data_IF_463370054372
#
_entry.id   IF_463370054372
#
_cell.length_a   1.000
_cell.length_b   1.000
_cell.length_c   1.000
_cell.angle_alpha   90.00
_cell.angle_beta   90.00
_cell.angle_gamma   90.00
#
_symmetry.space_group_name_H-M   'P 1'
#
loop_
_entity.id
_entity.type
_entity.pdbx_description
1 polymer ?
#
# COMPACT_ATOMS: atom_id res chain seq x y z
N UNK A 1 -4.36 25.78 -7.42
CA UNK A 1 -5.13 24.51 -7.62
C UNK A 1 -4.35 23.44 -7.64
N UNK A 2 -4.33 22.69 -6.91
CA UNK A 2 -3.17 21.51 -6.37
C UNK A 2 -3.78 20.72 -7.82
N UNK A 3 -3.32 20.15 -8.65
CA UNK A 3 -3.13 19.50 -9.89
C UNK A 3 -3.18 18.02 -9.49
N UNK A 4 -4.34 17.39 -9.14
CA UNK A 4 -4.72 16.03 -8.65
C UNK A 4 -3.70 14.92 -10.00
N UNK A 5 -2.69 14.76 -9.59
CA UNK A 5 -2.37 13.60 -11.29
C UNK A 5 -2.28 12.57 -10.86
N UNK A 6 -3.34 11.99 -10.10
CA UNK A 6 -4.00 10.50 -10.16
C UNK A 6 -5.24 10.35 -11.72
N UNK A 7 -4.36 11.17 -13.01
CA UNK A 7 -5.29 10.77 -14.01
C UNK A 7 -5.49 9.19 -14.29
N UNK A 8 -6.65 8.68 -14.49
CA UNK A 8 -7.21 7.57 -14.27
C UNK A 8 -6.54 6.23 -14.12
N UNK A 9 -5.47 6.33 -13.48
CA UNK A 9 -5.31 4.77 -11.69
C UNK A 9 -6.24 5.02 -10.74
N UNK A 10 -6.80 4.05 -11.08
CA UNK A 10 -8.17 2.76 -9.68
C UNK A 10 -6.86 3.31 -8.31
N UNK A 11 -7.03 3.72 -7.37
CA UNK A 11 -5.60 3.89 -6.35
C UNK A 11 -5.58 2.24 -5.69
N UNK A 12 -6.51 1.32 -5.87
CA UNK A 12 -5.97 -0.52 -6.21
C UNK A 12 -6.53 -0.72 -7.44
N UNK A 13 -4.99 -1.22 -7.93
CA UNK A 13 -4.89 -1.60 -9.53
C UNK A 13 -5.48 -2.83 -9.62
N UNK A 14 -6.04 -3.01 -10.45
CA UNK A 14 -6.90 -4.75 -11.14
C UNK A 14 -5.72 -5.59 -11.13
N UNK A 15 -4.64 -5.41 -11.42
CA UNK A 15 -3.78 -6.13 -11.47
C UNK A 15 -2.67 -6.04 -10.22
N UNK A 16 -3.50 -5.92 -9.15
CA UNK A 16 -2.37 -6.17 -7.48
C UNK A 16 -1.46 -7.14 -7.87
N UNK A 17 -1.99 -8.12 -8.38
CA UNK A 17 -1.03 -9.56 -8.14
C UNK A 17 0.25 -9.05 -8.83
N UNK A 18 0.08 -8.74 -10.33
CA UNK A 18 1.69 -8.47 -10.92
C UNK A 18 2.27 -7.00 -10.43
N UNK A 19 1.83 -6.62 -9.03
CA UNK A 19 2.47 -5.10 -8.67
C UNK A 19 3.12 -5.70 -7.28
N UNK A 20 2.48 -7.18 -6.71
CA UNK A 20 2.73 -7.25 -5.18
C UNK A 20 4.21 -8.86 -5.66
N UNK A 21 4.74 -9.03 -4.77
CA UNK A 21 5.94 -9.96 -4.65
C UNK A 21 5.24 -11.51 -4.33
N UNK A 22 5.57 -12.33 -3.91
CA UNK A 22 4.82 -13.86 -3.42
C UNK A 22 5.07 -13.74 -2.00
N UNK A 23 5.94 -13.12 -1.25
CA UNK A 23 6.30 -12.66 -0.14
C UNK A 23 5.05 -11.61 0.27
N UNK A 24 5.08 -10.68 -0.29
CA UNK A 24 4.00 -9.73 -0.23
C UNK A 24 2.26 -10.16 -0.08
N UNK A 25 2.14 -10.69 -1.06
CA UNK A 25 0.48 -11.73 -1.17
C UNK A 25 0.17 -12.54 -0.24
N UNK A 26 1.66 -12.77 0.23
CA UNK A 26 1.40 -14.22 1.54
C UNK A 26 0.70 -13.17 2.78
N UNK A 27 1.94 -11.83 2.77
CA UNK A 27 1.36 -11.58 3.78
C UNK A 27 0.70 -10.73 3.91
N UNK A 28 0.00 -10.10 2.99
CA UNK A 28 -1.72 -9.63 2.39
C UNK A 28 -2.86 -10.40 3.04
N UNK A 29 -2.57 -11.65 2.82
CA UNK A 29 -3.67 -12.50 3.19
C UNK A 29 -3.84 -12.53 4.38
N UNK A 30 -2.51 -12.64 5.08
CA UNK A 30 -2.38 -12.97 6.69
C UNK A 30 -3.00 -12.10 7.26
N UNK A 31 -2.50 -10.54 7.03
CA UNK A 31 -2.92 -9.02 7.31
C UNK A 31 -4.69 -9.11 6.99
N UNK A 32 -5.23 -9.48 6.31
CA UNK A 32 -6.39 -9.43 5.65
C UNK A 32 -7.13 -10.41 6.37
N UNK A 33 -7.04 -11.20 7.17
CA UNK A 33 -7.44 -11.80 8.08
C UNK A 33 -7.88 -11.01 9.50
N UNK A 34 -6.99 -10.42 9.80
CA UNK A 34 -6.79 -9.14 11.12
C UNK A 34 -7.45 -7.83 10.83
N UNK A 35 -8.33 -7.82 9.51
CA UNK A 35 -9.31 -6.50 9.41
C UNK A 35 -8.12 -5.41 8.54
N UNK A 36 -6.66 -5.95 7.97
CA UNK A 36 -6.26 -5.23 7.00
C UNK A 36 -6.56 -5.07 5.91
N UNK A 37 -6.69 -4.00 5.05
CA UNK A 37 -6.77 -3.67 3.91
C UNK A 37 -5.72 -3.12 3.18
N UNK A 38 -5.58 -3.38 1.59
CA UNK A 38 -5.04 -2.23 0.78
C UNK A 38 -5.75 -1.00 0.67
N UNK A 39 -5.41 0.39 1.15
CA UNK A 39 -5.68 1.58 0.77
C UNK A 39 -4.97 2.14 -0.39
N UNK A 40 -4.02 1.88 -0.59
CA UNK A 40 -3.85 2.44 -1.65
C UNK A 40 -2.16 1.80 -2.19
N UNK A 41 -1.77 1.70 -3.64
CA UNK A 41 -0.34 1.50 -3.51
C UNK A 41 0.24 3.05 -4.99
N UNK A 42 1.61 3.41 -3.63
CA UNK A 42 1.99 4.54 -4.65
C UNK A 42 3.34 3.94 -5.56
N UNK A 43 3.26 4.67 -6.94
CA UNK A 43 4.07 4.27 -7.57
C UNK A 43 5.04 5.74 -8.44
N UNK A 44 5.77 5.91 -7.21
CA UNK A 44 6.71 6.78 -7.57
C UNK A 44 7.47 6.35 -8.91
N UNK A 45 7.84 7.95 -9.38
CA UNK A 45 9.06 7.32 -10.94
C UNK A 45 9.88 7.15 -10.51
N UNK A 46 11.02 5.88 -11.14
CA UNK A 46 12.25 5.12 -10.34
C UNK A 46 12.08 4.30 -9.00
N UNK A 47 11.36 4.55 -8.68
CA UNK A 47 10.98 3.48 -7.38
C UNK A 47 10.08 2.78 -7.58
N UNK A 48 10.62 1.59 -6.46
CA UNK A 48 9.61 0.17 -6.37
C UNK A 48 8.01 0.75 -5.97
N UNK A 49 6.93 -0.10 -6.31
CA UNK A 49 5.60 0.88 -6.09
C UNK A 49 5.68 0.25 -4.29
N UNK A 50 5.25 0.98 -3.15
CA UNK A 50 4.73 1.00 -2.45
C UNK A 50 3.47 0.92 -2.05
N UNK A 51 3.48 -0.36 -1.13
CA UNK A 51 1.85 -1.06 -0.91
C UNK A 51 1.43 -0.30 0.37
N UNK A 52 0.44 0.76 0.08
CA UNK A 52 -0.33 1.06 1.79
C UNK A 52 -1.17 -0.01 1.98
N UNK A 53 -1.23 -0.11 3.34
CA UNK A 53 -2.20 -1.00 4.09
C UNK A 53 -2.90 -0.23 5.27
N UNK A 54 -4.16 -0.31 5.45
CA UNK A 54 -5.15 0.57 6.59
C UNK A 54 -5.61 -0.57 7.29
N UNK A 55 -5.51 -0.51 8.57
CA UNK A 55 -6.56 -1.28 9.29
C UNK A 55 -8.42 -0.90 9.08
N UNK A 56 -9.41 -1.92 9.29
CA UNK A 56 -10.42 -1.65 9.41
C UNK A 56 -11.04 -0.35 10.30
N UNK A 57 -10.64 -0.06 10.86
CA UNK A 57 -10.74 1.34 11.98
C UNK A 57 -10.09 2.66 10.99
N UNK A 58 -9.22 2.27 10.44
CA UNK A 58 -9.14 3.73 9.63
C UNK A 58 -7.72 4.25 10.36
N UNK A 59 -7.60 3.85 11.88
CA UNK A 59 -5.99 4.76 12.80
C UNK A 59 -5.28 4.33 12.62
N UNK A 60 -4.84 3.10 12.08
CA UNK A 60 -3.12 2.71 11.70
C UNK A 60 -3.11 2.08 10.40
N UNK A 61 -2.36 2.76 9.65
CA UNK A 61 -1.50 2.40 8.62
C UNK A 61 -0.36 1.89 8.59
N UNK A 62 -0.04 0.94 7.70
CA UNK A 62 1.41 0.62 7.37
C UNK A 62 2.06 0.14 6.24
N UNK A 63 3.27 -0.02 5.83
CA UNK A 63 3.82 -0.28 4.46
C UNK A 63 3.90 -1.62 4.28
N UNK A 64 3.11 -2.17 3.42
CA UNK A 64 3.44 -3.83 3.03
C UNK A 64 4.80 -3.21 1.88
N UNK A 65 5.95 -3.89 2.59
CA UNK A 65 7.65 -4.00 2.00
C UNK A 65 7.68 -5.22 1.25
N UNK A 66 8.36 -5.03 0.31
CA UNK A 66 8.39 -6.10 -0.57
C UNK A 66 8.75 -7.48 -0.30
N UNK A 67 9.72 -7.89 1.37
CA UNK A 67 10.00 -8.89 2.15
C UNK A 67 8.57 -9.52 2.70
N UNK A 68 7.50 -8.67 2.34
CA UNK A 68 6.63 -9.26 3.23
C UNK A 68 6.31 -8.52 4.32
N UNK A 69 6.99 -7.45 5.22
CA UNK A 69 6.89 -6.96 6.57
C UNK A 69 5.88 -6.02 6.32
N UNK A 70 5.20 -5.98 7.37
CA UNK A 70 4.06 -4.86 7.26
C UNK A 70 4.79 -3.29 8.47
N UNK A 71 5.78 -2.47 8.21
CA UNK A 71 6.13 -1.73 8.45
C UNK A 71 4.87 -0.71 8.92
N UNK A 72 4.41 -0.85 10.65
CA UNK A 72 3.17 0.56 10.87
C UNK A 72 3.94 1.90 11.60
N UNK A 73 5.37 1.81 11.52
CA UNK A 73 6.10 3.11 11.45
C UNK A 73 7.06 3.54 10.75
N UNK A 74 6.46 3.77 9.43
CA UNK A 74 7.49 3.95 8.07
C UNK A 74 8.13 5.27 8.00
N UNK A 75 8.98 5.88 7.55
CA UNK A 75 9.74 6.65 8.22
C UNK A 75 9.58 8.05 6.85
N UNK A 76 8.80 7.67 6.42
CA UNK A 76 7.45 8.73 5.84
C UNK A 76 6.38 9.76 6.66
N UNK A 77 7.55 11.08 5.80
CA UNK A 77 6.54 12.05 6.29
C UNK A 77 5.26 12.35 5.70
N UNK A 78 4.20 12.13 6.67
CA UNK A 78 2.95 12.29 5.87
C UNK A 78 2.78 14.17 5.93
N UNK A 79 2.71 14.66 5.13
CA UNK A 79 2.73 16.45 5.36
C UNK A 79 1.18 16.35 5.07
N UNK A 80 1.01 17.16 6.44
CA UNK A 80 -0.53 17.69 6.83
C UNK A 80 -0.59 18.54 5.75
#
# INVERSE_FOLDING_TARGET
MIEEKRVGAEPVPHNLSELLTELQRTSLRRIENFGWQIKFIRRPRFQPPVVVVENTTGMNIGILEEDGGVNLRPAISLRD
#
